data_IF_776346107849
#
_entry.id   IF_776346107849
#
_cell.length_a   1.000
_cell.length_b   1.000
_cell.length_c   1.000
_cell.angle_alpha   90.00
_cell.angle_beta   90.00
_cell.angle_gamma   90.00
#
_symmetry.space_group_name_H-M   'P 1'
#
loop_
_entity.id
_entity.type
_entity.pdbx_description
1 polymer ?
#
# COMPACT_ATOMS: atom_id res chain seq x y z
N UNK A 1 6.91 32.57 4.95
CA UNK A 1 6.42 31.19 4.36
C UNK A 1 6.31 30.22 5.44
N UNK A 2 5.07 29.96 5.44
CA UNK A 2 4.75 28.94 6.62
C UNK A 2 5.41 27.68 6.49
N UNK A 3 6.26 27.15 7.92
CA UNK A 3 6.47 26.24 8.43
C UNK A 3 6.43 24.50 7.86
N UNK A 4 5.13 24.78 7.68
CA UNK A 4 4.27 23.79 7.10
C UNK A 4 4.48 23.48 5.58
N UNK A 5 4.69 24.21 4.95
CA UNK A 5 4.66 24.09 3.75
C UNK A 5 6.21 23.76 3.25
N UNK A 6 7.39 24.18 3.93
CA UNK A 6 8.26 23.54 3.97
C UNK A 6 8.45 22.32 4.20
N UNK A 7 8.02 22.07 5.17
CA UNK A 7 8.10 20.39 5.86
C UNK A 7 7.53 19.34 4.96
N UNK A 8 6.01 19.81 4.23
CA UNK A 8 5.52 19.24 3.06
C UNK A 8 6.37 19.17 1.91
N UNK A 9 7.04 20.45 1.47
CA UNK A 9 7.87 20.18 0.53
C UNK A 9 9.01 19.50 0.59
N UNK A 10 9.47 19.43 1.61
CA UNK A 10 10.43 18.51 2.03
C UNK A 10 10.02 17.10 1.76
N UNK A 11 9.18 16.84 2.44
CA UNK A 11 8.41 15.05 2.17
C UNK A 11 8.43 15.05 0.76
N UNK A 12 7.95 15.77 -0.13
CA UNK A 12 7.58 15.50 -1.25
C UNK A 12 8.67 15.14 -1.85
N UNK A 13 9.72 16.00 -1.59
CA UNK A 13 11.05 15.63 -2.26
C UNK A 13 11.40 14.52 -2.38
N UNK A 14 11.72 13.79 -0.75
CA UNK A 14 12.10 12.55 -0.51
C UNK A 14 11.62 11.41 -0.94
N UNK A 15 9.84 11.96 -1.44
CA UNK A 15 9.36 10.81 -1.59
C UNK A 15 9.44 10.51 -3.34
N UNK A 16 9.90 11.44 -4.15
CA UNK A 16 10.14 11.59 -5.07
C UNK A 16 11.51 11.27 -5.46
N UNK A 17 12.52 10.95 -4.28
CA UNK A 17 13.91 10.41 -4.90
C UNK A 17 13.52 9.03 -4.37
N UNK A 18 12.84 8.76 -3.36
CA UNK A 18 12.43 7.35 -3.17
C UNK A 18 12.48 6.73 -4.53
N UNK A 19 11.07 7.27 -4.97
CA UNK A 19 10.50 6.50 -6.25
C UNK A 19 11.30 6.62 -7.40
N UNK A 20 12.38 7.47 -7.68
CA UNK A 20 13.22 7.49 -8.79
C UNK A 20 13.75 6.51 -8.78
N UNK A 21 14.81 6.35 -7.40
CA UNK A 21 15.48 5.38 -7.21
C UNK A 21 15.23 3.70 -7.01
N UNK A 22 14.09 4.05 -6.49
CA UNK A 22 12.99 2.75 -6.99
C UNK A 22 13.28 1.88 -8.13
N UNK A 23 12.64 2.92 -8.79
CA UNK A 23 12.28 2.64 -10.26
C UNK A 23 13.81 1.91 -11.36
N UNK A 24 14.32 2.46 -11.35
CA UNK A 24 15.79 2.47 -11.39
C UNK A 24 16.45 1.32 -10.56
N UNK A 25 16.23 0.86 -9.47
CA UNK A 25 16.68 -0.64 -8.76
C UNK A 25 16.23 -1.52 -9.14
N UNK A 26 14.33 -1.36 -9.50
CA UNK A 26 13.55 -2.51 -10.35
C UNK A 26 13.69 -3.05 -11.35
N UNK A 27 13.90 -2.14 -12.29
CA UNK A 27 14.90 -2.12 -13.67
C UNK A 27 16.08 -3.04 -13.75
N UNK A 28 16.85 -2.08 -13.08
CA UNK A 28 17.85 -2.98 -12.66
C UNK A 28 17.97 -4.34 -12.54
N UNK A 29 17.14 -5.14 -11.06
CA UNK A 29 16.86 -6.23 -10.87
C UNK A 29 16.51 -6.73 -12.02
N UNK A 30 15.16 -6.44 -12.72
CA UNK A 30 14.52 -6.78 -13.76
C UNK A 30 15.53 -7.18 -14.41
N UNK A 31 16.97 -6.59 -15.23
CA UNK A 31 17.54 -7.15 -16.27
C UNK A 31 18.29 -8.20 -15.96
N UNK A 32 19.35 -7.68 -14.44
CA UNK A 32 20.47 -8.53 -13.78
C UNK A 32 20.27 -9.58 -13.42
N UNK A 33 18.75 -9.97 -12.73
CA UNK A 33 18.69 -10.98 -11.61
C UNK A 33 18.25 -12.00 -11.99
N UNK A 34 17.02 -12.09 -12.99
CA UNK A 34 16.80 -13.47 -13.70
C UNK A 34 17.85 -13.74 -14.58
N UNK A 35 17.09 -15.20 -14.93
CA UNK A 35 17.93 -15.86 -15.81
C UNK A 35 17.50 -15.82 -17.53
N UNK A 36 18.14 -15.60 -18.34
CA UNK A 36 17.67 -15.90 -19.70
C UNK A 36 16.19 -16.62 -19.90
N UNK A 37 16.03 -17.38 -19.07
CA UNK A 37 14.65 -18.27 -19.68
C UNK A 37 13.68 -17.92 -19.36
N UNK A 38 13.51 -16.90 -17.66
CA UNK A 38 12.71 -16.34 -16.91
C UNK A 38 12.35 -14.55 -17.66
N UNK A 39 13.58 -14.28 -18.57
CA UNK A 39 13.66 -12.75 -19.49
C UNK A 39 12.85 -12.92 -20.53
N UNK A 40 12.84 -14.47 -20.81
CA UNK A 40 12.54 -14.78 -22.32
C UNK A 40 10.38 -14.38 -22.51
N UNK A 41 10.16 -13.53 -23.39
CA UNK A 41 8.66 -12.90 -23.54
C UNK A 41 7.71 -13.97 -23.21
N UNK A 42 7.73 -15.19 -23.90
CA UNK A 42 6.83 -16.43 -24.48
C UNK A 42 7.38 -17.23 -23.18
N UNK A 43 8.47 -17.48 -22.90
CA UNK A 43 8.84 -18.70 -21.19
C UNK A 43 8.32 -17.97 -20.21
N UNK A 44 9.02 -17.09 -19.89
CA UNK A 44 8.86 -16.01 -18.90
C UNK A 44 7.56 -16.03 -18.48
N UNK A 45 6.96 -15.65 -19.19
CA UNK A 45 5.56 -15.35 -19.05
C UNK A 45 4.42 -16.59 -18.48
N UNK A 46 5.48 -17.86 -18.83
CA UNK A 46 4.73 -19.16 -18.49
C UNK A 46 4.84 -19.70 -17.57
N UNK A 47 6.26 -18.82 -16.64
CA UNK A 47 6.74 -19.55 -15.50
C UNK A 47 6.27 -18.37 -14.57
N UNK A 48 6.15 -17.32 -14.85
CA UNK A 48 6.19 -15.94 -13.97
C UNK A 48 5.60 -15.01 -14.82
N UNK A 49 3.96 -15.03 -14.75
CA UNK A 49 2.97 -13.91 -15.62
C UNK A 49 3.70 -12.12 -14.86
N UNK A 50 3.02 -11.55 -15.62
CA UNK A 50 3.72 -9.80 -15.38
C UNK A 50 3.66 -9.49 -13.47
N UNK A 51 2.79 -10.47 -12.90
CA UNK A 51 2.66 -10.14 -11.25
C UNK A 51 4.26 -10.22 -10.34
N UNK A 52 5.39 -10.52 -11.28
CA UNK A 52 6.39 -10.72 -10.35
C UNK A 52 7.50 -9.09 -10.73
N UNK A 53 6.52 -8.32 -11.78
CA UNK A 53 7.49 -6.77 -11.20
C UNK A 53 6.51 -6.38 -10.15
N UNK A 54 5.40 -6.62 -9.68
CA UNK A 54 4.76 -6.42 -8.46
C UNK A 54 5.73 -6.73 -7.28
N UNK A 55 6.35 -7.88 -7.44
CA UNK A 55 7.09 -8.19 -5.84
C UNK A 55 8.56 -7.45 -6.32
N UNK A 56 8.94 -7.33 -7.37
CA UNK A 56 10.26 -7.05 -8.34
C UNK A 56 10.31 -5.40 -7.00
N UNK A 57 8.86 -4.52 -7.39
CA UNK A 57 9.08 -3.04 -6.93
C UNK A 57 8.91 -3.28 -5.31
N UNK A 58 8.25 -4.19 -4.73
CA UNK A 58 8.09 -4.26 -3.41
C UNK A 58 9.76 -4.51 -2.51
N UNK A 59 10.19 -5.18 -3.50
CA UNK A 59 11.71 -5.67 -3.01
C UNK A 59 12.71 -4.52 -3.60
N UNK A 60 12.66 -3.87 -4.57
CA UNK A 60 13.38 -2.91 -4.83
C UNK A 60 13.09 -1.40 -4.15
N UNK A 61 11.77 -0.97 -3.82
CA UNK A 61 11.72 0.08 -2.75
C UNK A 61 12.42 -0.49 -1.48
N UNK A 62 11.92 -1.43 -0.92
CA UNK A 62 12.71 -2.01 0.26
C UNK A 62 14.33 -1.80 0.23
N UNK A 63 14.96 -2.13 -0.48
CA UNK A 63 16.44 -1.28 -0.52
C UNK A 63 16.79 -0.43 -1.09
N UNK A 64 16.12 0.33 -2.07
CA UNK A 64 16.03 1.89 -1.88
C UNK A 64 16.08 2.52 -0.96
N UNK A 65 14.69 2.32 0.20
CA UNK A 65 14.17 2.97 1.61
C UNK A 65 15.25 3.04 2.09
N UNK A 66 16.43 1.44 2.39
CA UNK A 66 16.74 1.40 3.29
C UNK A 66 18.56 1.69 2.83
N UNK A 67 18.70 1.76 1.88
CA UNK A 67 20.17 2.77 0.93
C UNK A 67 19.98 4.10 1.53
N UNK A 68 18.96 4.81 1.42
CA UNK A 68 18.78 6.44 1.74
C UNK A 68 18.30 6.70 3.01
N UNK A 69 18.34 5.92 4.23
CA UNK A 69 17.95 6.05 5.68
C UNK A 69 19.52 5.75 5.97
N UNK A 70 20.42 4.75 4.85
CA UNK A 70 21.89 4.73 5.79
C UNK A 70 22.58 5.80 4.99
N UNK A 71 22.60 6.15 4.03
CA UNK A 71 23.74 6.71 3.16
C UNK A 71 22.86 8.62 3.43
N UNK A 72 21.90 9.05 3.02
CA UNK A 72 21.36 10.00 3.53
C UNK A 72 20.93 10.60 5.20
N UNK A 73 20.77 9.55 5.85
CA UNK A 73 20.54 9.64 7.22
C UNK A 73 18.98 10.47 7.32
N UNK A 74 17.77 9.95 6.47
CA UNK A 74 17.00 10.61 6.28
C UNK A 74 16.00 9.94 7.53
N UNK A 75 15.07 11.48 7.81
CA UNK A 75 14.40 10.71 9.16
C UNK A 75 13.08 10.51 8.99
N UNK A 76 12.82 9.06 7.91
CA UNK A 76 11.85 8.37 7.98
C UNK A 76 11.26 7.15 9.14
N UNK A 77 10.18 8.16 9.95
CA UNK A 77 9.51 7.21 11.06
C UNK A 77 8.66 6.28 10.11
N UNK A 78 8.37 4.88 10.64
CA UNK A 78 7.31 3.95 10.22
C UNK A 78 6.38 4.11 11.10
N UNK A 79 5.43 4.76 10.70
CA UNK A 79 3.72 5.30 11.73
C UNK A 79 2.59 4.11 11.37
N UNK A 80 2.72 3.32 11.86
CA UNK A 80 1.71 1.99 12.27
C UNK A 80 0.40 2.29 12.13
N UNK A 81 0.48 3.33 12.82
CA UNK A 81 -1.13 3.83 13.02
C UNK A 81 -1.52 4.83 11.85
N UNK A 82 -0.76 4.99 11.10
CA UNK A 82 -1.47 6.32 9.71
C UNK A 82 -1.82 5.55 8.75
N UNK A 83 -1.09 4.45 8.35
CA UNK A 83 -1.78 3.92 7.00
C UNK A 83 -3.09 3.14 7.06
N UNK A 84 -3.01 1.88 7.57
CA UNK A 84 -4.25 0.95 7.49
C UNK A 84 -5.41 0.85 8.89
N UNK A 85 -6.54 1.04 8.59
CA UNK A 85 -7.86 1.41 9.16
C UNK A 85 -8.78 -0.23 8.97
N UNK A 86 -8.93 -0.35 9.75
CA UNK A 86 -9.66 -2.19 9.99
C UNK A 86 -10.88 -1.90 9.82
N UNK A 87 -11.75 -2.57 8.43
CA UNK A 87 -12.90 -2.46 8.16
C UNK A 87 -13.92 -2.93 8.84
N UNK A 88 -13.15 -3.64 10.12
CA UNK A 88 -14.19 -4.28 11.38
C UNK A 88 -13.64 -3.34 12.38
N UNK A 89 -13.04 -2.34 12.44
CA UNK A 89 -13.39 -1.88 13.86
C UNK A 89 -14.35 -1.29 14.47
N UNK A 90 -14.51 -1.34 15.64
CA UNK A 90 -15.88 -1.54 16.33
C UNK A 90 -15.94 -0.22 17.37
N UNK A 91 -14.40 1.18 16.73
CA UNK A 91 -14.12 2.05 18.49
C UNK A 91 -14.37 3.15 17.35
N UNK A 92 -15.59 3.75 17.41
CA UNK A 92 -15.49 5.19 16.94
C UNK A 92 -14.57 6.39 17.42
N UNK A 93 -13.78 6.43 18.85
CA UNK A 93 -12.61 7.02 18.67
C UNK A 93 -11.10 7.19 18.26
N UNK A 94 -11.28 5.90 17.43
CA UNK A 94 -9.84 5.41 16.96
C UNK A 94 -9.78 6.01 15.37
N UNK A 95 -11.43 5.97 14.60
CA UNK A 95 -11.98 6.59 13.50
C UNK A 95 -11.57 8.32 13.66
N UNK A 96 -11.77 8.36 14.30
CA UNK A 96 -11.92 10.56 14.31
C UNK A 96 -10.39 10.63 14.43
N UNK A 97 -9.66 9.97 15.32
CA UNK A 97 -8.44 10.92 16.05
C UNK A 97 -7.22 10.37 14.86
N UNK A 98 -7.71 9.11 14.15
CA UNK A 98 -6.72 8.62 13.52
C UNK A 98 -6.93 9.17 11.43
N UNK A 99 -6.45 10.29 10.70
CA UNK A 99 -6.82 10.26 9.57
C UNK A 99 -5.89 9.39 9.03
N UNK A 100 -6.28 7.94 8.15
CA UNK A 100 -5.51 6.91 8.06
C UNK A 100 -6.50 7.22 6.44
N UNK A 101 -5.17 6.33 5.80
CA UNK A 101 -5.46 6.90 4.58
C UNK A 101 -6.22 5.56 4.06
N UNK A 102 -6.07 4.72 4.10
CA UNK A 102 -6.22 2.81 3.50
C UNK A 102 -6.90 2.30 4.52
N UNK A 103 -8.08 1.81 3.41
CA UNK A 103 -9.25 0.78 4.58
C UNK A 103 -8.62 -1.01 4.43
N UNK A 104 -8.26 -1.50 5.41
CA UNK A 104 -7.71 -2.85 5.25
C UNK A 104 -8.78 -3.41 5.66
N UNK A 105 -9.25 -4.54 5.22
CA UNK A 105 -9.82 -5.52 5.09
C UNK A 105 -9.06 -7.04 5.97
N UNK A 106 -9.24 -7.16 6.67
CA UNK A 106 -8.46 -7.87 7.33
C UNK A 106 -9.16 -9.68 7.69
N UNK A 107 -8.22 -10.79 8.07
CA UNK A 107 -8.51 -11.83 7.96
C UNK A 107 -9.40 -12.05 9.13
N UNK A 108 -11.02 -11.44 8.65
CA UNK A 108 -11.60 -11.80 9.80
C UNK A 108 -12.79 -12.38 9.52
N UNK A 109 -14.04 -13.21 10.38
CA UNK A 109 -15.16 -13.23 9.89
C UNK A 109 -16.72 -12.22 9.97
N UNK A 110 -15.57 -11.42 10.52
CA UNK A 110 -16.82 -10.03 10.65
C UNK A 110 -17.35 -9.66 9.03
N UNK A 111 -18.21 -8.97 9.41
CA UNK A 111 -18.80 -7.93 7.86
C UNK A 111 -18.22 -7.29 7.38
N UNK A 112 -17.68 -6.86 6.16
CA UNK A 112 -16.93 -6.48 5.19
C UNK A 112 -15.01 -7.66 5.42
N UNK A 113 -15.37 -8.46 5.45
CA UNK A 113 -14.35 -9.67 4.88
C UNK A 113 -14.26 -10.10 3.94
N UNK A 114 -13.29 -10.10 3.09
CA UNK A 114 -12.80 -11.09 1.97
C UNK A 114 -13.27 -12.59 2.22
N UNK A 115 -13.13 -12.91 3.70
CA UNK A 115 -13.60 -14.29 3.81
C UNK A 115 -15.18 -14.42 3.38
N UNK A 116 -15.73 -13.74 4.02
CA UNK A 116 -17.45 -13.81 4.15
C UNK A 116 -17.88 -13.06 2.68
N UNK A 117 -16.87 -12.49 1.97
CA UNK A 117 -17.13 -12.25 0.47
C UNK A 117 -16.74 -13.70 -0.47
N UNK A 118 -15.81 -14.13 0.14
CA UNK A 118 -15.33 -15.34 -0.80
C UNK A 118 -16.54 -16.82 -0.61
N UNK A 119 -17.18 -16.68 0.80
CA UNK A 119 -18.59 -17.66 1.07
C UNK A 119 -19.65 -17.00 0.33
N UNK A 120 -19.78 -16.00 -0.26
CA UNK A 120 -21.00 -15.51 -0.98
C UNK A 120 -22.16 -15.12 0.26
N UNK A 121 -21.35 -14.75 1.33
CA UNK A 121 -22.56 -14.61 2.32
C UNK A 121 -23.24 -13.08 2.44
N UNK A 122 -22.16 -12.06 1.51
CA UNK A 122 -23.00 -11.20 0.75
C UNK A 122 -24.06 -11.10 -0.05
N UNK A 123 -24.10 -12.27 -0.87
CA UNK A 123 -25.42 -12.52 -2.31
C UNK A 123 -26.91 -11.94 -1.18
N UNK A 124 -26.78 -12.29 -0.05
CA UNK A 124 -28.38 -12.37 0.82
C UNK A 124 -28.55 -11.06 1.40
N UNK A 125 -27.38 -9.93 1.25
CA UNK A 125 -27.68 -8.68 2.15
C UNK A 125 -28.09 -7.65 1.09
N UNK A 126 -29.18 -6.99 1.18
CA UNK A 126 -29.41 -5.93 0.72
C UNK A 126 -28.47 -4.72 1.13
N UNK A 127 -28.09 -4.39 0.20
CA UNK A 127 -26.76 -2.90 0.60
C UNK A 127 -27.43 -1.85 1.09
N UNK A 128 -28.87 -1.80 1.04
CA UNK A 128 -29.68 -0.72 1.83
C UNK A 128 -30.06 -0.60 3.11
N UNK A 129 -30.06 -2.15 3.76
CA UNK A 129 -29.90 -2.46 4.54
C UNK A 129 -28.88 -2.33 5.41
N UNK A 130 -27.57 -2.50 5.13
CA UNK A 130 -26.61 -1.66 5.71
C UNK A 130 -26.51 -0.29 6.48
N UNK A 131 -26.67 -0.25 7.16
CA UNK A 131 -27.33 1.35 8.06
C UNK A 131 -26.03 2.33 7.46
N UNK A 132 -26.93 3.18 6.95
CA UNK A 132 -26.48 4.63 6.10
C UNK A 132 -26.22 5.26 7.63
N UNK A 133 -25.00 5.38 8.19
CA UNK A 133 -24.78 7.03 9.15
C UNK A 133 -25.00 7.86 8.36
N UNK A 134 -26.02 8.27 8.26
CA UNK A 134 -26.49 9.65 7.38
C UNK A 134 -25.76 10.53 7.99
N UNK A 135 -24.60 10.72 8.70
CA UNK A 135 -23.65 11.87 9.50
C UNK A 135 -22.59 12.14 8.81
N UNK A 136 -22.06 10.80 7.73
CA UNK A 136 -21.30 11.24 6.71
C UNK A 136 -21.10 11.41 5.74
N UNK A 137 -22.33 11.84 4.84
CA UNK A 137 -22.91 12.70 3.84
C UNK A 137 -22.34 14.21 4.01
N UNK A 138 -22.28 14.64 4.72
CA UNK A 138 -22.16 16.20 5.27
C UNK A 138 -20.68 16.51 4.68
N UNK A 139 -19.81 15.98 4.30
CA UNK A 139 -18.49 16.42 4.07
C UNK A 139 -18.26 16.56 2.57
#
# INVERSE_FOLDING_TARGET
MDDSFLTEYRASCVAQRIANLTLDTVLYLSDNEFTRVEQDPKIGTLLWPDWHYGVVSMYGTHLTVNHLLVSEKLDIKKVDELLDQSTTNENPDDLEKNHRLHLHCWHTDKQFSKFQFKAENYNHIDPRTLINDTLAQSY
#
